data_IF_711594483742
#
_entry.id   IF_711594483742
#
_cell.length_a   1.000
_cell.length_b   1.000
_cell.length_c   1.000
_cell.angle_alpha   90.00
_cell.angle_beta   90.00
_cell.angle_gamma   90.00
#
_symmetry.space_group_name_H-M   'P 1'
#
loop_
_entity.id
_entity.type
_entity.pdbx_description
1 polymer ?
#
# COMPACT_ATOMS: atom_id res chain seq x y z
N UNK A 1 4.53 -6.43 28.66
CA UNK A 1 3.76 -4.79 27.83
C UNK A 1 5.13 -4.11 27.40
N UNK A 2 6.47 -4.28 27.46
CA UNK A 2 7.58 -3.81 26.57
C UNK A 2 7.18 -4.30 24.79
N UNK A 3 7.08 -5.96 24.96
CA UNK A 3 7.58 -6.31 23.26
C UNK A 3 6.02 -6.00 22.33
N UNK A 4 4.97 -5.80 23.03
CA UNK A 4 4.00 -6.00 22.36
C UNK A 4 3.71 -4.29 21.97
N UNK A 5 4.38 -3.27 22.53
CA UNK A 5 4.34 -1.47 21.87
C UNK A 5 5.41 -1.17 21.25
N UNK A 6 6.27 -2.27 21.00
CA UNK A 6 7.99 -2.44 20.10
C UNK A 6 6.85 -2.55 18.91
N UNK A 7 6.17 -3.80 18.48
CA UNK A 7 5.80 -4.89 17.51
C UNK A 7 4.37 -3.86 17.02
N UNK A 8 3.94 -3.28 17.84
CA UNK A 8 2.85 -2.33 17.24
C UNK A 8 3.38 -1.18 16.52
N UNK A 9 4.54 -0.54 17.42
CA UNK A 9 5.07 0.43 16.55
C UNK A 9 5.80 0.26 14.96
N UNK A 10 6.44 -1.03 15.34
CA UNK A 10 7.09 -1.65 13.94
C UNK A 10 6.28 -1.86 12.85
N UNK A 11 5.11 -2.43 13.40
CA UNK A 11 3.97 -2.83 12.27
C UNK A 11 3.14 -1.16 11.80
N UNK A 12 2.67 0.01 12.40
CA UNK A 12 2.25 1.08 12.28
C UNK A 12 3.71 1.78 11.41
N UNK A 13 4.81 1.48 11.42
CA UNK A 13 6.08 1.95 10.61
C UNK A 13 5.70 1.32 9.55
N UNK A 14 6.14 0.25 9.26
CA UNK A 14 5.90 -0.49 8.07
C UNK A 14 4.56 -0.10 7.23
N UNK A 15 3.45 0.22 7.73
CA UNK A 15 2.23 0.79 6.81
C UNK A 15 2.27 2.14 6.52
N UNK A 16 3.31 2.76 7.20
CA UNK A 16 3.91 4.51 6.51
C UNK A 16 4.36 4.28 5.60
N UNK A 17 5.34 3.44 5.77
CA UNK A 17 6.41 3.14 4.49
C UNK A 17 5.82 2.74 3.27
N UNK A 18 4.98 1.73 3.43
CA UNK A 18 4.29 0.80 2.48
C UNK A 18 3.24 2.02 1.76
N UNK A 19 2.97 3.03 1.87
CA UNK A 19 1.98 4.15 1.67
C UNK A 19 3.29 4.99 1.17
N UNK A 20 4.41 5.59 1.46
CA UNK A 20 5.02 6.02 0.80
C UNK A 20 5.52 5.52 -0.49
N UNK A 21 6.19 4.58 -0.76
CA UNK A 21 6.09 3.61 -1.78
C UNK A 21 5.09 3.40 -2.45
N UNK A 22 3.63 3.76 -2.20
CA UNK A 22 2.79 3.69 -3.04
C UNK A 22 2.45 4.97 -3.61
N UNK A 23 2.44 6.10 -2.84
CA UNK A 23 2.56 7.14 -3.98
C UNK A 23 3.79 7.46 -4.73
N UNK A 24 5.17 6.57 -4.43
CA UNK A 24 6.30 6.94 -5.06
C UNK A 24 6.31 6.20 -6.47
N UNK A 25 5.31 5.23 -6.18
CA UNK A 25 5.02 4.30 -7.45
C UNK A 25 4.11 4.85 -8.24
N UNK A 26 2.66 5.50 -7.76
CA UNK A 26 1.78 6.34 -8.48
C UNK A 26 2.30 7.24 -9.15
N UNK A 27 3.65 7.72 -9.03
CA UNK A 27 3.87 8.94 -9.25
C UNK A 27 4.90 8.93 -10.97
N UNK A 28 5.63 7.55 -10.12
CA UNK A 28 6.04 6.61 -11.65
C UNK A 28 5.26 6.37 -12.59
N UNK A 29 4.28 6.04 -12.21
CA UNK A 29 3.39 5.44 -13.13
C UNK A 29 2.51 6.36 -13.83
N UNK A 30 2.05 7.85 -13.37
CA UNK A 30 1.94 9.06 -13.89
C UNK A 30 2.73 9.50 -14.68
N UNK A 31 4.13 9.39 -15.10
CA UNK A 31 4.99 10.23 -15.69
C UNK A 31 5.05 9.33 -16.53
N UNK A 32 5.34 7.64 -16.62
CA UNK A 32 5.47 6.89 -17.35
C UNK A 32 4.51 6.88 -18.75
N UNK A 33 2.85 7.23 -18.04
CA UNK A 33 2.04 7.25 -19.13
C UNK A 33 1.90 8.35 -19.78
N UNK A 34 2.17 9.56 -19.25
CA UNK A 34 2.45 10.61 -20.41
C UNK A 34 2.94 10.55 -21.02
N UNK A 35 4.40 9.81 -21.05
CA UNK A 35 5.78 9.67 -21.65
C UNK A 35 5.05 8.76 -23.09
N UNK A 36 4.48 8.08 -22.53
CA UNK A 36 3.75 6.76 -23.70
C UNK A 36 2.55 7.34 -24.51
N UNK A 37 1.79 8.45 -23.93
CA UNK A 37 0.55 9.04 -24.74
C UNK A 37 1.64 9.85 -25.69
N UNK A 38 2.35 10.80 -24.97
CA UNK A 38 2.98 11.81 -25.91
C UNK A 38 3.91 11.25 -27.21
N UNK A 39 4.46 9.99 -27.01
CA UNK A 39 4.99 9.28 -27.73
C UNK A 39 4.22 8.36 -28.92
N UNK A 40 3.00 8.11 -28.35
CA UNK A 40 2.10 7.53 -29.13
C UNK A 40 1.45 8.76 -29.87
N UNK A 41 0.93 9.67 -29.60
CA UNK A 41 0.62 11.57 -30.27
C UNK A 41 1.99 11.38 -31.67
N UNK A 42 2.38 11.67 -31.31
CA UNK A 42 3.95 11.96 -31.98
C UNK A 42 3.83 11.30 -33.19
N UNK A 43 4.13 9.43 -33.18
CA UNK A 43 3.83 8.57 -33.84
C UNK A 43 2.68 8.20 -34.53
N UNK A 44 1.66 8.45 -34.42
CA UNK A 44 0.19 8.75 -35.17
C UNK A 44 0.36 10.24 -35.68
N UNK A 45 1.49 11.17 -35.86
CA UNK A 45 1.01 12.20 -36.70
C UNK A 45 2.37 11.74 -37.74
N UNK A 46 3.66 10.94 -37.42
CA UNK A 46 4.42 10.91 -38.84
C UNK A 46 4.04 9.77 -39.08
N UNK A 47 2.14 8.77 -39.27
CA UNK A 47 1.82 7.97 -39.89
C UNK A 47 2.11 6.59 -39.33
N UNK A 48 2.38 6.25 -38.50
CA UNK A 48 2.97 4.63 -37.74
C UNK A 48 1.61 4.53 -36.63
N UNK A 49 0.41 4.75 -37.54
CA UNK A 49 -0.84 3.73 -37.15
C UNK A 49 -0.67 2.94 -36.23
N UNK A 50 0.00 1.77 -36.72
CA UNK A 50 0.12 0.62 -35.52
C UNK A 50 0.93 0.72 -34.79
N UNK A 51 2.09 1.34 -34.64
CA UNK A 51 2.94 1.18 -33.40
C UNK A 51 2.10 2.46 -32.25
N UNK A 52 1.20 3.13 -32.69
CA UNK A 52 0.42 4.06 -32.03
C UNK A 52 -0.20 3.24 -31.07
N UNK A 53 -0.90 2.43 -31.55
CA UNK A 53 -2.17 1.30 -31.35
C UNK A 53 -1.36 0.59 -30.14
N UNK A 54 -0.10 -0.21 -30.74
CA UNK A 54 0.58 -1.31 -29.74
C UNK A 54 0.94 0.40 -28.51
N UNK A 55 1.21 1.23 -28.78
CA UNK A 55 1.37 1.72 -27.35
C UNK A 55 0.31 1.75 -26.26
N UNK A 56 -0.95 1.73 -26.84
CA UNK A 56 -1.82 2.22 -26.19
C UNK A 56 -2.32 1.08 -25.73
N UNK A 57 -2.12 -0.20 -26.49
CA UNK A 57 -2.59 -1.62 -25.33
C UNK A 57 -2.04 -1.70 -24.54
N UNK A 58 -0.39 -1.06 -24.69
CA UNK A 58 0.76 -1.88 -23.82
C UNK A 58 0.53 -0.64 -22.43
N UNK A 59 0.23 0.65 -22.41
CA UNK A 59 -0.30 1.57 -21.15
C UNK A 59 -1.37 1.30 -20.85
N UNK A 60 -2.45 0.60 -21.55
CA UNK A 60 -3.99 -0.29 -20.65
C UNK A 60 -3.11 -1.54 -19.72
N UNK A 61 -2.43 -1.99 -20.62
CA UNK A 61 -1.88 -3.63 -19.92
C UNK A 61 -1.63 -3.04 -18.71
N UNK A 62 -0.09 -2.40 -18.51
CA UNK A 62 0.50 -2.10 -17.66
C UNK A 62 -0.08 -1.10 -16.49
N UNK A 63 -1.33 0.00 -17.11
CA UNK A 63 -2.40 0.56 -15.71
C UNK A 63 -3.08 -0.58 -14.86
N UNK A 64 -3.13 -2.00 -15.95
CA UNK A 64 -4.11 -3.02 -15.45
C UNK A 64 -3.30 -3.89 -14.72
N UNK A 65 -1.74 -3.94 -14.31
CA UNK A 65 -0.85 -4.31 -13.45
C UNK A 65 -1.01 -3.49 -12.20
N UNK A 66 -0.21 -1.83 -12.33
CA UNK A 66 -0.41 -0.87 -11.54
C UNK A 66 -1.52 -0.85 -10.77
N UNK A 67 -2.67 -0.90 -11.01
CA UNK A 67 -3.95 -1.22 -10.18
C UNK A 67 -3.98 -2.48 -9.25
N UNK A 68 -3.35 -3.60 -9.87
CA UNK A 68 -3.40 -5.26 -9.22
C UNK A 68 -2.39 -4.58 -8.22
N UNK A 69 -1.14 -4.52 -8.55
CA UNK A 69 -0.38 -4.02 -7.56
C UNK A 69 -0.55 -3.08 -6.61
N UNK A 70 -1.53 -2.07 -6.60
CA UNK A 70 -1.76 -1.57 -5.37
C UNK A 70 -2.98 -1.95 -4.56
N UNK A 71 -3.85 -2.58 -5.63
CA UNK A 71 -5.01 -3.33 -4.28
C UNK A 71 -3.78 -4.42 -3.31
N UNK A 72 -3.04 -5.43 -3.92
CA UNK A 72 -2.35 -6.03 -2.91
C UNK A 72 -1.63 -4.88 -1.93
N UNK A 73 -0.78 -4.23 -2.22
CA UNK A 73 -0.11 -3.20 -1.19
C UNK A 73 -1.16 -2.67 -0.39
N UNK A 74 -2.40 -2.13 -0.74
CA UNK A 74 -3.51 -1.58 0.57
C UNK A 74 -3.76 -2.78 1.13
N UNK A 75 -4.51 -3.96 0.35
CA UNK A 75 -4.45 -5.25 1.49
C UNK A 75 -3.53 -5.65 2.63
N UNK A 76 -2.28 -5.63 2.22
CA UNK A 76 -0.75 -6.03 3.45
C UNK A 76 -1.14 -4.87 4.05
N UNK A 77 -1.33 -3.23 3.70
CA UNK A 77 -1.47 -2.21 5.00
C UNK A 77 -2.46 -2.42 5.81
N UNK A 78 -3.76 -3.25 5.39
CA UNK A 78 -5.20 -3.15 5.94
C UNK A 78 -4.65 -4.63 7.38
N UNK A 79 -3.89 -5.32 6.66
CA UNK A 79 -4.04 -6.21 7.44
C UNK A 79 -2.80 -5.96 8.65
N UNK A 80 -1.51 -5.28 8.40
CA UNK A 80 -0.45 -4.61 9.13
C UNK A 80 -1.68 -3.95 10.11
N UNK A 81 -2.66 -3.11 10.15
CA UNK A 81 -3.48 -2.27 11.18
C UNK A 81 -4.12 -2.78 11.60
N UNK A 82 -4.86 -4.04 11.12
CA UNK A 82 -5.61 -4.80 11.82
C UNK A 82 -4.73 -5.88 12.58
N UNK A 83 -3.32 -6.34 12.54
CA UNK A 83 -2.66 -6.39 13.53
C UNK A 83 -2.19 -5.49 14.55
N UNK A 84 -1.70 -4.89 13.96
CA UNK A 84 -1.65 -3.78 15.86
C UNK A 84 -2.92 -3.42 16.08
N UNK A 85 -3.88 -3.59 15.68
CA UNK A 85 -5.32 -2.85 16.30
C UNK A 85 -5.70 -4.21 17.34
N UNK A 86 -5.38 -5.38 16.92
CA UNK A 86 -5.73 -6.47 17.57
C UNK A 86 -4.56 -6.74 19.13
N UNK A 87 -3.51 -6.44 18.77
CA UNK A 87 -2.52 -6.34 19.44
C UNK A 87 -2.58 -4.99 20.77
N UNK A 88 -3.32 -3.87 20.45
CA UNK A 88 -3.84 -3.15 21.55
C UNK A 88 -4.93 -3.37 22.04
N UNK A 89 -5.83 -4.13 21.32
CA UNK A 89 -6.84 -4.93 22.07
C UNK A 89 -6.75 -5.90 23.54
N UNK A 90 -5.63 -6.50 23.03
CA UNK A 90 -5.04 -7.46 23.91
C UNK A 90 -4.70 -6.95 25.26
N UNK A 91 -3.49 -5.98 24.84
CA UNK A 91 -3.08 -5.53 25.48
C UNK A 91 -3.72 -4.72 26.75
N UNK A 92 -5.25 -3.95 26.21
CA UNK A 92 -5.96 -3.46 27.52
C UNK A 92 -6.70 -4.49 28.34
N UNK A 93 -7.15 -5.73 27.56
CA UNK A 93 -8.04 -6.67 27.96
C UNK A 93 -6.73 -7.41 29.30
N UNK A 94 -5.88 -7.55 28.87
CA UNK A 94 -4.56 -8.10 29.61
C UNK A 94 -4.06 -7.54 30.89
N UNK A 95 -4.40 -6.17 30.74
CA UNK A 95 -4.22 -4.83 32.02
C UNK A 95 -5.24 -4.57 32.39
N UNK A 96 -6.62 -5.17 32.19
CA UNK A 96 -7.53 -4.72 32.85
C UNK A 96 -7.72 -6.00 33.89
N UNK A 97 -7.49 -7.33 33.54
CA UNK A 97 -7.40 -8.43 34.08
C UNK A 97 -6.53 -8.08 35.15
N UNK A 98 -5.21 -7.84 34.62
CA UNK A 98 -4.19 -7.46 36.43
C UNK A 98 -4.53 -7.04 37.25
N UNK A 99 -5.10 -5.75 36.71
CA UNK A 99 -5.71 -4.57 37.76
C UNK A 99 -6.75 -5.53 38.72
N UNK A 100 -7.61 -5.83 37.80
CA UNK A 100 -8.44 -6.98 38.57
C UNK A 100 -8.11 -7.58 40.14
N UNK A 101 -7.16 -8.57 39.51
CA UNK A 101 -6.47 -9.53 40.31
C UNK A 101 -6.18 -9.29 41.71
N UNK A 102 -5.18 -8.31 41.05
CA UNK A 102 -4.13 -7.25 41.74
C UNK A 102 -5.05 -6.21 43.03
N UNK A 103 -6.68 -6.24 42.57
CA UNK A 103 -7.33 -5.59 43.44
C UNK A 103 -8.33 -6.73 44.22
N UNK A 104 -8.58 -7.77 43.54
CA UNK A 104 -9.58 -8.91 44.56
C UNK A 104 -8.30 -9.61 45.33
N UNK A 105 -6.73 -9.67 45.41
CA UNK A 105 -5.89 -10.59 45.95
C UNK A 105 -4.79 -9.34 47.14
N UNK A 106 -4.71 -8.08 46.77
CA UNK A 106 -3.89 -6.97 47.13
C UNK A 106 -4.62 -6.32 48.43
#
# INVERSE_FOLDING_TARGET
MGATKVEVAELNKAVGELAEIQMEFRKADDKADDVVRHAGTKLRKAGGRQTSAALGDFANRWNGQVKHLHQQMQSVAEKLKSSADRYTLREIEENAKRRKIQADFG
#
